data_IF_840500135348
#
_entry.id   IF_840500135348
#
_cell.length_a   1.000
_cell.length_b   1.000
_cell.length_c   1.000
_cell.angle_alpha   90.00
_cell.angle_beta   90.00
_cell.angle_gamma   90.00
#
_symmetry.space_group_name_H-M   'P 1'
#
loop_
_entity.id
_entity.type
_entity.pdbx_description
1 polymer ?
#
# COMPACT_ATOMS: atom_id res chain seq x y z
N UNK A 1 22.52 18.30 -1.01
CA UNK A 1 21.54 18.38 -0.19
C UNK A 1 20.02 18.14 -0.99
N UNK A 2 19.94 18.38 -1.83
CA UNK A 2 18.34 18.45 -2.65
C UNK A 2 17.75 16.67 -3.12
N UNK A 3 18.65 15.86 -3.01
CA UNK A 3 18.11 14.00 -2.96
C UNK A 3 17.45 13.60 -1.61
N UNK A 4 16.95 15.42 -0.77
CA UNK A 4 16.30 14.29 0.02
C UNK A 4 14.54 14.66 0.31
N UNK A 5 14.12 15.52 -0.93
CA UNK A 5 13.14 15.97 -1.09
C UNK A 5 12.23 14.71 -2.06
N UNK A 6 11.28 14.51 -1.18
CA UNK A 6 10.18 13.96 -2.21
C UNK A 6 9.22 14.56 -2.75
N UNK A 7 8.48 13.84 -4.29
CA UNK A 7 7.33 14.86 -4.68
C UNK A 7 6.26 13.66 -4.68
N UNK A 8 5.51 14.73 -4.11
CA UNK A 8 3.81 14.18 -3.74
C UNK A 8 3.24 13.93 -5.46
N UNK A 9 2.31 13.07 -5.40
CA UNK A 9 1.57 13.18 -6.97
C UNK A 9 0.42 12.60 -6.53
N UNK A 10 -0.98 13.36 -6.64
CA UNK A 10 -2.57 13.17 -6.30
C UNK A 10 -2.63 12.89 -8.07
N UNK A 11 -2.68 11.53 -8.15
CA UNK A 11 -3.31 11.10 -9.85
C UNK A 11 -4.89 11.35 -10.07
N UNK A 12 -5.63 10.97 -8.31
CA UNK A 12 -6.94 10.86 -8.41
C UNK A 12 -7.92 9.21 -8.57
N UNK A 13 -8.80 8.99 -9.47
CA UNK A 13 -8.92 7.83 -9.78
C UNK A 13 -8.63 7.47 -10.42
N UNK A 14 -7.90 6.31 -11.01
CA UNK A 14 -7.19 6.24 -12.54
C UNK A 14 -7.40 4.56 -12.36
N UNK A 15 -7.61 4.02 -13.43
CA UNK A 15 -7.22 2.41 -13.93
C UNK A 15 -5.89 2.07 -13.25
N UNK A 16 -6.19 0.78 -12.94
CA UNK A 16 -4.56 0.19 -12.32
C UNK A 16 -3.61 0.19 -13.61
N UNK A 17 -3.81 -0.77 -14.73
CA UNK A 17 -2.79 -0.80 -15.35
C UNK A 17 -2.12 0.14 -16.18
N UNK A 18 -2.48 1.50 -16.14
CA UNK A 18 -1.63 2.80 -17.29
C UNK A 18 -0.86 3.16 -15.87
N UNK A 19 -1.36 2.94 -14.64
CA UNK A 19 -0.45 3.48 -13.47
C UNK A 19 0.97 2.45 -13.05
N UNK A 20 0.25 1.14 -13.07
CA UNK A 20 1.44 0.61 -12.90
C UNK A 20 2.43 0.54 -13.93
N UNK A 21 2.33 0.64 -15.23
CA UNK A 21 3.35 0.67 -16.69
C UNK A 21 3.59 2.20 -16.16
N UNK A 22 3.36 3.34 -16.03
CA UNK A 22 4.04 4.59 -15.51
C UNK A 22 5.01 4.36 -14.10
N UNK A 23 4.64 3.51 -13.62
CA UNK A 23 5.48 2.97 -12.43
C UNK A 23 6.89 2.14 -13.02
N UNK A 24 6.44 1.10 -14.06
CA UNK A 24 7.79 0.61 -14.64
C UNK A 24 8.82 1.78 -15.39
N UNK A 25 7.66 2.46 -16.03
CA UNK A 25 8.60 3.49 -16.79
C UNK A 25 9.43 4.56 -15.66
N UNK A 26 9.01 4.83 -15.49
CA UNK A 26 9.41 5.86 -14.15
C UNK A 26 10.60 4.92 -13.66
N UNK A 27 10.60 3.80 -12.83
CA UNK A 27 11.73 3.25 -12.55
C UNK A 27 12.98 2.48 -13.31
N UNK A 28 12.61 2.13 -14.08
CA UNK A 28 13.53 2.30 -15.51
C UNK A 28 14.61 3.45 -16.07
N UNK A 29 13.92 4.43 -15.72
CA UNK A 29 13.96 5.63 -16.53
C UNK A 29 14.85 6.92 -15.62
N UNK A 30 14.75 6.16 -14.20
CA UNK A 30 15.34 7.14 -12.72
C UNK A 30 17.00 6.64 -12.97
N UNK A 31 17.61 7.39 -12.90
CA UNK A 31 19.01 8.09 -12.08
C UNK A 31 19.53 8.58 -11.21
N UNK A 32 20.62 8.72 -10.88
CA UNK A 32 20.97 9.19 -9.24
C UNK A 32 20.40 10.49 -9.17
N UNK A 33 20.17 11.23 -9.99
CA UNK A 33 19.64 12.66 -9.63
C UNK A 33 17.77 12.71 -9.53
N UNK A 34 17.50 11.44 -10.16
CA UNK A 34 16.10 11.73 -9.93
C UNK A 34 15.42 11.34 -8.57
N UNK A 35 14.55 12.14 -7.80
CA UNK A 35 14.17 12.55 -6.87
C UNK A 35 13.17 11.22 -6.99
N UNK A 36 12.86 11.14 -5.47
CA UNK A 36 11.75 9.96 -5.16
C UNK A 36 10.06 10.30 -4.93
N UNK A 37 9.50 9.35 -5.43
CA UNK A 37 8.03 10.23 -5.46
C UNK A 37 7.28 8.85 -4.73
N UNK A 38 5.70 9.75 -4.20
CA UNK A 38 4.74 9.01 -3.53
C UNK A 38 3.72 9.38 -4.49
N UNK A 39 2.95 8.15 -4.80
CA UNK A 39 1.76 8.56 -5.70
C UNK A 39 0.76 8.01 -4.92
N UNK A 40 -0.17 8.99 -4.77
CA UNK A 40 -1.68 8.77 -4.02
C UNK A 40 -2.93 8.73 -5.23
N UNK A 41 -3.40 7.17 -5.52
CA UNK A 41 -4.47 7.37 -6.09
C UNK A 41 -5.44 6.01 -5.74
N UNK A 42 -6.91 6.32 -6.12
CA UNK A 42 -7.64 5.28 -6.42
C UNK A 42 -8.09 4.86 -7.38
N UNK A 43 -8.27 3.23 -7.42
CA UNK A 43 -8.62 2.76 -8.78
C UNK A 43 -9.99 2.00 -8.72
N UNK A 44 -10.12 2.39 -9.71
CA UNK A 44 -11.72 1.94 -10.84
C UNK A 44 -11.39 0.46 -10.49
N UNK A 45 -12.40 -0.80 -9.87
CA UNK A 45 -12.08 -1.47 -9.27
C UNK A 45 -12.14 -2.73 -9.93
N UNK A 46 -10.56 -3.56 -9.55
CA UNK A 46 -9.73 -4.27 -10.11
C UNK A 46 -9.54 -5.80 -9.44
N UNK A 47 -9.24 -6.77 -9.95
CA UNK A 47 -8.31 -7.72 -9.34
C UNK A 47 -6.88 -7.50 -9.51
N UNK A 48 -6.03 -7.81 -8.81
CA UNK A 48 -4.81 -7.69 -9.37
C UNK A 48 -3.66 -9.12 -8.18
N UNK A 49 -3.52 -9.86 -8.79
CA UNK A 49 -2.38 -10.94 -8.53
C UNK A 49 -1.23 -10.37 -8.75
N UNK A 50 -0.52 -10.44 -7.68
CA UNK A 50 0.99 -10.59 -7.39
C UNK A 50 1.81 -11.66 -7.88
N UNK A 51 3.30 -11.55 -7.51
CA UNK A 51 4.11 -12.55 -8.31
C UNK A 51 3.76 -14.12 -6.91
N UNK A 52 3.30 -14.26 -6.23
CA UNK A 52 2.72 -15.63 -5.55
C UNK A 52 1.57 -16.22 -5.72
N UNK A 53 0.75 -14.65 -6.61
CA UNK A 53 -0.86 -15.01 -6.96
C UNK A 53 -0.93 -16.92 -7.35
N UNK A 54 -2.05 -17.39 -7.19
CA UNK A 54 -2.57 -18.49 -7.82
C UNK A 54 -4.02 -18.37 -7.99
N UNK A 55 -4.22 -18.75 -9.09
CA UNK A 55 -5.26 -18.87 -10.03
C UNK A 55 -6.30 -19.46 -8.62
N UNK A 56 -6.23 -20.58 -7.66
CA UNK A 56 -6.89 -20.96 -7.04
C UNK A 56 -7.99 -19.50 -5.76
N UNK A 57 -7.54 -18.82 -5.74
CA UNK A 57 -7.65 -18.22 -4.74
C UNK A 57 -8.93 -16.62 -5.67
N UNK A 58 -8.50 -16.53 -6.89
CA UNK A 58 -9.31 -16.29 -7.40
C UNK A 58 -10.71 -17.00 -7.79
N UNK A 59 -11.68 -16.95 -6.44
CA UNK A 59 -12.84 -17.49 -6.37
C UNK A 59 -14.13 -17.18 -7.97
N UNK A 60 -14.79 -15.87 -7.57
CA UNK A 60 -15.72 -15.56 -8.87
C UNK A 60 -15.16 -13.94 -8.76
N UNK A 61 -14.60 -13.81 -9.83
CA UNK A 61 -14.22 -12.65 -10.40
C UNK A 61 -15.21 -11.90 -10.98
N UNK A 62 -16.50 -12.32 -11.72
CA UNK A 62 -17.35 -11.85 -12.37
C UNK A 62 -17.21 -10.85 -13.18
N UNK A 63 -17.78 -9.84 -13.16
CA UNK A 63 -17.60 -8.43 -14.35
C UNK A 63 -16.49 -7.59 -13.27
N UNK A 64 -15.59 -7.98 -12.92
CA UNK A 64 -14.66 -7.36 -12.60
C UNK A 64 -12.95 -7.43 -12.76
N UNK A 65 -12.00 -7.03 -13.80
CA UNK A 65 -10.82 -7.03 -14.12
C UNK A 65 -9.87 -7.79 -13.23
N UNK A 66 -9.30 -8.86 -14.08
CA UNK A 66 -8.48 -9.57 -12.93
C UNK A 66 -6.95 -8.77 -13.77
N UNK A 67 -6.03 -8.69 -13.06
CA UNK A 67 -4.58 -8.05 -13.97
C UNK A 67 -3.57 -8.48 -13.02
N UNK A 68 -2.55 -9.26 -13.80
CA UNK A 68 -1.15 -9.65 -13.77
C UNK A 68 -0.36 -8.78 -12.80
N UNK A 69 0.14 -8.41 -12.11
CA UNK A 69 0.96 -7.33 -11.47
C UNK A 69 2.23 -8.64 -10.75
N UNK A 70 3.54 -7.03 -10.65
CA UNK A 70 4.84 -8.04 -10.64
C UNK A 70 4.76 -7.46 -9.32
N UNK A 71 4.21 -7.02 -8.17
CA UNK A 71 4.22 -6.76 -7.46
C UNK A 71 4.49 -8.29 -6.22
N UNK A 72 4.74 -8.12 -5.21
CA UNK A 72 4.97 -9.22 -4.33
C UNK A 72 3.74 -9.53 -3.37
N UNK A 73 3.42 -10.78 -3.48
CA UNK A 73 1.72 -10.85 -2.33
C UNK A 73 1.23 -11.54 -3.20
N UNK A 74 -0.32 -12.02 -3.57
CA UNK A 74 -1.08 -12.83 -3.93
C UNK A 74 -1.92 -11.94 -4.60
N UNK A 75 -3.75 -12.18 -4.37
CA UNK A 75 -4.10 -11.53 -5.12
C UNK A 75 -4.86 -10.49 -3.61
N UNK A 76 -5.51 -9.22 -4.48
CA UNK A 76 -6.04 -8.37 -3.42
C UNK A 76 -7.07 -8.09 -4.44
N UNK A 77 -7.90 -6.84 -3.77
CA UNK A 77 -8.72 -5.94 -4.41
C UNK A 77 -8.58 -4.16 -4.27
N UNK A 78 -8.70 -4.07 -5.44
CA UNK A 78 -8.69 -2.32 -5.31
C UNK A 78 -9.76 -1.89 -5.96
N UNK A 79 -10.36 -0.99 -5.50
CA UNK A 79 -11.72 0.26 -5.69
C UNK A 79 -11.82 1.66 -5.23
N UNK A 80 -12.42 2.46 -5.56
CA UNK A 80 -12.88 3.59 -4.94
C UNK A 80 -12.82 3.48 -3.35
N UNK A 81 -12.38 4.51 -3.05
CA UNK A 81 -12.88 4.64 -1.39
C UNK A 81 -11.21 3.99 -0.60
N UNK A 82 -10.59 3.52 -1.41
CA UNK A 82 -9.38 2.59 -0.94
C UNK A 82 -8.33 3.60 -1.52
N UNK A 83 -7.28 4.70 -0.34
CA UNK A 83 -6.35 4.89 -0.50
C UNK A 83 -5.27 3.98 -0.87
N UNK A 84 -4.63 4.02 -2.39
CA UNK A 84 -3.41 3.15 -2.48
C UNK A 84 -2.45 4.42 -2.40
N UNK A 85 -1.15 4.35 -1.62
CA UNK A 85 -0.07 5.19 -1.62
C UNK A 85 1.28 4.17 -2.42
N UNK A 86 1.58 4.50 -3.41
CA UNK A 86 3.09 4.08 -3.95
C UNK A 86 3.92 4.71 -3.52
N UNK A 87 4.66 4.15 -3.57
CA UNK A 87 6.46 4.61 -3.07
C UNK A 87 7.82 4.04 -3.94
N UNK A 88 7.62 5.08 -4.67
CA UNK A 88 9.03 5.29 -5.19
C UNK A 88 10.13 5.68 -5.14
N UNK A 89 10.92 4.60 -4.06
CA UNK A 89 12.29 5.29 -3.28
C UNK A 89 13.41 4.54 -3.65
N UNK A 90 14.46 5.72 -3.79
CA UNK A 90 15.56 4.82 -4.04
C UNK A 90 16.34 4.21 -2.92
N UNK A 91 16.32 3.15 -1.93
CA UNK A 91 16.37 2.34 -1.36
C UNK A 91 18.13 2.54 -1.02
N UNK A 92 18.82 1.89 -2.14
CA UNK A 92 20.42 2.50 -1.75
C UNK A 92 20.62 3.99 -1.57
N UNK A 93 20.38 5.01 -1.96
CA UNK A 93 20.27 6.33 -1.67
C UNK A 93 19.87 6.34 -0.01
N UNK A 94 19.20 5.85 0.38
CA UNK A 94 18.40 5.77 1.80
C UNK A 94 19.06 4.77 2.51
N UNK A 95 19.83 4.24 2.09
CA UNK A 95 20.38 2.82 3.09
C UNK A 95 19.18 2.23 3.84
N UNK A 96 18.31 1.88 2.42
CA UNK A 96 17.10 1.12 3.59
C UNK A 96 17.08 -0.06 2.86
N UNK A 97 16.77 -0.98 3.59
CA UNK A 97 16.86 -2.57 3.28
C UNK A 97 14.99 -2.69 3.14
N UNK A 98 14.76 -3.45 2.36
CA UNK A 98 13.15 -4.30 1.74
C UNK A 98 12.63 -4.42 2.90
N UNK A 99 12.80 -4.69 3.47
CA UNK A 99 12.36 -5.26 5.15
C UNK A 99 12.07 -3.80 6.30
N UNK A 100 12.96 -3.37 6.02
CA UNK A 100 12.77 -2.32 6.79
C UNK A 100 11.69 -0.91 6.25
N UNK A 101 11.52 -1.23 5.02
CA UNK A 101 10.84 -0.57 4.32
C UNK A 101 9.38 -0.76 4.42
N UNK A 102 8.64 -2.57 4.55
CA UNK A 102 8.18 -2.93 5.12
C UNK A 102 7.51 -2.89 6.33
N UNK A 103 8.25 -2.65 7.32
CA UNK A 103 8.09 -2.30 8.83
C UNK A 103 7.53 -0.96 8.44
N UNK A 104 8.26 -0.21 8.05
CA UNK A 104 8.26 1.37 8.01
C UNK A 104 6.79 1.85 7.74
N UNK A 105 6.52 1.51 6.43
CA UNK A 105 5.05 1.18 5.58
C UNK A 105 3.47 1.07 6.99
N UNK A 106 3.88 -0.36 7.28
CA UNK A 106 2.66 -0.85 8.73
C UNK A 106 3.03 0.51 9.41
N UNK A 107 4.03 0.33 9.81
CA UNK A 107 4.42 1.51 11.30
C UNK A 107 3.60 3.13 10.75
N UNK A 108 3.66 3.57 9.23
CA UNK A 108 2.86 4.58 8.77
C UNK A 108 1.71 4.39 8.95
N UNK A 109 1.06 3.66 8.78
CA UNK A 109 -0.44 3.03 8.47
C UNK A 109 -0.97 3.25 9.86
N UNK A 110 -0.62 2.36 11.50
CA UNK A 110 -0.59 2.17 12.42
C UNK A 110 -0.58 3.54 13.43
N UNK A 111 0.60 4.52 12.85
CA UNK A 111 0.57 5.51 13.29
C UNK A 111 -0.89 6.84 12.69
N UNK A 112 -0.77 7.07 11.35
CA UNK A 112 -2.43 7.17 11.06
C UNK A 112 -2.92 6.89 11.35
N UNK A 113 -3.99 5.63 11.98
CA UNK A 113 -5.45 5.19 12.09
C UNK A 113 -5.00 5.22 13.49
N UNK A 114 -3.81 6.04 14.52
CA UNK A 114 -3.67 5.96 16.09
C UNK A 114 -4.43 7.47 15.49
N UNK A 115 -4.01 8.26 14.84
CA UNK A 115 -4.69 9.57 14.81
C UNK A 115 -6.40 9.54 14.73
N UNK A 116 -6.59 8.53 14.41
CA UNK A 116 -8.38 8.81 14.27
C UNK A 116 -8.97 7.48 15.35
N UNK A 117 -8.23 7.37 16.02
CA UNK A 117 -8.70 6.83 17.89
C UNK A 117 -8.78 5.24 16.88
N UNK A 118 -7.97 4.55 15.69
CA UNK A 118 -8.16 3.10 15.48
C UNK A 118 -7.36 2.72 16.12
N UNK A 119 -7.13 1.67 17.46
CA UNK A 119 -5.94 0.87 17.41
C UNK A 119 -5.83 -0.32 16.20
N UNK A 120 -4.82 -0.72 15.82
CA UNK A 120 -3.70 -1.35 14.61
C UNK A 120 -2.50 -1.83 15.09
N UNK A 121 -2.12 -3.16 14.49
CA UNK A 121 -1.49 -3.80 14.61
C UNK A 121 -0.92 -4.58 13.12
N UNK A 122 1.00 -4.60 12.53
CA UNK A 122 0.78 -5.52 11.82
C UNK A 122 1.03 -7.09 11.77
N UNK A 123 1.31 -7.71 11.66
CA UNK A 123 1.59 -9.43 11.73
C UNK A 123 2.87 -10.27 11.27
N UNK A 124 3.43 -10.99 12.02
CA UNK A 124 4.68 -11.66 11.43
C UNK A 124 4.24 -12.63 10.35
N UNK A 125 3.51 -13.32 10.62
CA UNK A 125 2.80 -14.26 9.24
C UNK A 125 2.33 -13.80 8.24
N UNK A 126 1.44 -12.84 8.01
CA UNK A 126 0.68 -11.94 7.16
C UNK A 126 0.74 -10.54 7.23
N UNK A 127 1.78 -10.37 6.11
CA UNK A 127 1.60 -8.81 5.77
C UNK A 127 0.62 -7.86 5.47
N UNK A 128 0.70 -7.14 5.97
CA UNK A 128 -0.65 -5.86 6.54
C UNK A 128 -0.62 -5.15 7.68
N UNK A 129 -1.65 -4.77 7.61
CA UNK A 129 -2.33 -3.90 9.10
C UNK A 129 -3.62 -4.45 9.29
N UNK A 130 -3.93 -4.56 10.55
CA UNK A 130 -5.26 -5.55 10.96
C UNK A 130 -5.22 -4.52 11.74
N UNK A 131 -7.02 -4.67 12.26
CA UNK A 131 -7.55 -4.10 13.56
C UNK A 131 -8.34 -5.68 14.18
N UNK A 132 -7.94 -5.85 15.41
CA UNK A 132 -8.14 -7.07 16.11
C UNK A 132 -7.68 -8.32 14.91
N UNK A 133 -8.76 -9.08 14.53
CA UNK A 133 -8.32 -10.03 13.30
C UNK A 133 -8.66 -9.78 11.94
N UNK A 134 -8.89 -8.18 11.66
CA UNK A 134 -9.52 -8.11 10.21
C UNK A 134 -8.80 -7.22 9.64
N UNK A 135 -8.24 -7.66 8.61
CA UNK A 135 -7.25 -6.88 7.53
C UNK A 135 -7.99 -5.28 7.22
N UNK A 136 -7.20 -4.38 7.44
CA UNK A 136 -7.47 -3.09 6.93
C UNK A 136 -6.63 -2.22 5.92
N UNK A 137 -5.64 -2.37 5.80
CA UNK A 137 -4.42 -2.03 4.86
C UNK A 137 -3.36 -3.51 4.32
N UNK A 138 -3.51 -3.70 2.88
CA UNK A 138 -2.83 -4.87 2.52
C UNK A 138 -1.17 -3.73 1.96
N UNK A 139 -0.10 -4.25 1.68
CA UNK A 139 1.28 -3.97 1.23
C UNK A 139 1.62 -5.71 -0.12
N UNK A 140 2.49 -4.46 -0.60
CA UNK A 140 3.14 -5.21 -1.62
C UNK A 140 4.41 -4.76 -2.48
N UNK A 141 4.95 -4.52 -2.18
CA UNK A 141 6.33 -4.41 -3.18
C UNK A 141 6.84 -4.77 -4.19
N UNK A 142 7.99 -4.13 -4.92
CA UNK A 142 8.34 -4.87 -6.10
C UNK A 142 9.71 -2.89 -6.15
N UNK A 143 10.96 -4.57 -5.68
CA UNK A 143 12.45 -3.61 -5.50
C UNK A 143 13.06 -3.93 -7.14
N UNK A 144 13.36 -2.97 -8.27
CA UNK A 144 14.40 -3.60 -9.36
C UNK A 144 15.32 -2.17 -9.32
N UNK A 145 16.59 -2.35 -9.38
CA UNK A 145 18.07 -1.69 -9.58
C UNK A 145 18.02 -0.65 -8.32
N UNK A 146 17.97 -1.64 -7.44
CA UNK A 146 17.30 -1.21 -5.84
C UNK A 146 16.54 0.11 -5.41
N UNK A 147 15.65 0.43 -6.39
CA UNK A 147 14.24 1.43 -6.25
C UNK A 147 13.06 0.50 -5.67
N UNK A 148 12.25 1.13 -5.15
CA UNK A 148 10.72 0.59 -4.81
C UNK A 148 9.83 0.97 -5.57
N UNK A 149 9.01 0.47 -6.26
CA UNK A 149 7.25 0.36 -6.58
C UNK A 149 6.32 -0.14 -5.99
N UNK A 150 5.26 -0.04 -6.24
CA UNK A 150 3.87 -0.47 -6.15
C UNK A 150 3.85 0.17 -4.34
N UNK A 151 3.55 -0.45 -3.19
CA UNK A 151 3.17 0.30 -2.25
C UNK A 151 2.11 -0.63 -1.25
N UNK A 152 1.00 0.35 -0.73
CA UNK A 152 0.62 -0.54 -0.12
C UNK A 152 -1.68 0.38 -0.23
N UNK A 153 -2.22 -0.08 0.19
CA UNK A 153 -3.57 -0.10 -0.10
C UNK A 153 -4.62 0.08 1.56
N UNK A 154 -5.09 1.12 1.81
CA UNK A 154 -5.58 1.50 2.91
C UNK A 154 -7.42 1.31 2.53
N UNK A 155 -7.47 0.62 3.26
CA UNK A 155 -9.19 0.85 3.17
C UNK A 155 -9.65 1.85 4.14
N UNK A 156 -10.50 2.44 3.51
CA UNK A 156 -10.85 3.92 4.02
C UNK A 156 -12.27 3.67 4.13
N UNK A 157 -12.87 3.90 2.41
CA UNK A 157 -14.37 4.24 2.72
C UNK A 157 -15.00 3.86 1.48
N UNK A 158 -15.04 2.01 1.28
CA UNK A 158 -15.07 1.15 0.28
C UNK A 158 -16.37 0.45 0.33
N UNK A 159 -16.57 -0.06 -0.96
CA UNK A 159 -17.57 -1.36 -0.62
C UNK A 159 -16.49 -2.45 -0.68
N UNK A 160 -16.42 -3.07 0.41
CA UNK A 160 -15.43 -4.38 0.85
C UNK A 160 -16.20 -5.84 -0.06
N UNK A 161 -17.42 -5.52 -0.45
CA UNK A 161 -18.07 -7.04 -0.69
C UNK A 161 -17.69 -7.46 -2.14
N UNK A 162 -16.34 -7.33 -2.56
CA UNK A 162 -15.00 -7.54 -3.71
C UNK A 162 -14.37 -8.49 -3.20
N UNK A 163 -14.20 -8.34 -1.88
CA UNK A 163 -12.92 -9.21 -1.58
C UNK A 163 -13.41 -10.18 -1.14
N UNK A 164 -15.16 -10.86 -1.14
CA UNK A 164 -15.48 -11.97 -0.94
C UNK A 164 -15.56 -13.45 -2.08
N UNK A 165 -15.30 -12.28 -3.16
CA UNK A 165 -14.95 -12.86 -4.54
C UNK A 165 -13.62 -13.74 -4.77
N UNK A 166 -12.59 -13.59 -3.74
CA UNK A 166 -11.37 -13.91 -3.56
C UNK A 166 -11.27 -14.62 -2.43
N UNK A 167 -10.03 -14.85 -2.50
CA UNK A 167 -9.01 -15.41 -0.92
C UNK A 167 -7.81 -14.55 -0.74
N UNK A 168 -8.43 -13.25 0.34
CA UNK A 168 -7.25 -11.77 0.22
C UNK A 168 -6.29 -12.45 0.49
N UNK A 169 -4.68 -12.39 -0.15
CA UNK A 169 -3.59 -12.30 -0.16
C UNK A 169 -3.25 -13.97 0.29
N UNK A 170 -4.33 -14.70 -0.39
CA UNK A 170 -4.23 -16.24 -0.26
C UNK A 170 -4.57 -17.02 0.96
N UNK A 171 -5.31 -16.13 2.04
CA UNK A 171 -6.05 -16.91 2.84
C UNK A 171 -7.25 -16.78 2.65
N UNK A 172 -8.02 -17.79 3.23
CA UNK A 172 -9.13 -18.14 2.67
C UNK A 172 -10.13 -18.11 3.84
N UNK A 173 -11.03 -17.21 3.87
CA UNK A 173 -11.68 -16.89 5.13
C UNK A 173 -11.53 -15.36 5.72
N UNK A 174 -9.93 -14.59 5.18
CA UNK A 174 -9.82 -13.65 5.66
C UNK A 174 -10.55 -12.70 5.47
N UNK A 175 -10.94 -12.21 6.83
CA UNK A 175 -12.18 -10.91 7.09
C UNK A 175 -11.23 -9.36 6.81
N UNK A 176 -12.13 -8.83 5.81
CA UNK A 176 -11.39 -7.15 5.60
C UNK A 176 -11.93 -6.07 6.19
N UNK A 177 -11.72 -5.31 6.58
CA UNK A 177 -12.42 -4.10 7.16
C UNK A 177 -12.13 -2.77 6.47
N UNK A 178 -12.53 -1.67 6.98
CA UNK A 178 -12.59 -0.21 6.71
C UNK A 178 -12.33 0.68 7.58
N UNK A 179 -11.75 2.22 7.68
CA UNK A 179 -11.69 3.20 8.65
C UNK A 179 -13.27 3.36 9.08
N UNK A 180 -14.23 3.60 7.72
CA UNK A 180 -15.38 4.05 8.07
C UNK A 180 -16.31 3.10 9.05
N UNK A 181 -15.85 2.02 9.12
CA UNK A 181 -16.18 1.01 10.84
C UNK A 181 -16.17 1.79 11.94
N UNK A 182 -15.37 2.55 12.13
CA UNK A 182 -15.11 3.22 13.55
C UNK A 182 -14.76 4.97 13.52
N UNK A 183 -15.07 5.81 11.84
CA UNK A 183 -14.78 6.71 11.74
C UNK A 183 -15.65 7.07 10.21
N UNK A 184 -17.32 7.07 10.62
CA UNK A 184 -18.07 7.00 9.18
C UNK A 184 -17.74 8.49 8.43
N UNK A 185 -17.13 9.73 8.95
CA UNK A 185 -16.42 11.05 7.90
C UNK A 185 -15.28 10.36 7.42
N UNK A 186 -14.55 9.32 7.63
CA UNK A 186 -13.25 8.95 6.92
C UNK A 186 -13.00 8.88 5.21
N UNK A 187 -12.31 9.54 5.05
CA UNK A 187 -12.24 9.64 3.31
C UNK A 187 -11.11 9.31 2.43
N UNK A 188 -10.43 9.27 1.76
CA UNK A 188 -9.38 8.98 1.23
C UNK A 188 -8.74 10.76 1.19
N UNK A 189 -9.42 11.36 0.45
CA UNK A 189 -9.04 13.00 0.83
C UNK A 189 -8.67 13.65 1.93
N UNK A 190 -9.17 13.05 3.23
CA UNK A 190 -8.47 13.40 4.66
C UNK A 190 -7.92 12.67 5.16
N UNK A 191 -7.22 11.28 4.59
CA UNK A 191 -6.73 10.50 5.47
C UNK A 191 -5.81 10.23 4.57
N UNK A 192 -5.54 11.17 3.64
CA UNK A 192 -4.12 10.84 2.49
C UNK A 192 -3.43 11.77 2.83
N UNK A 193 -3.95 12.89 3.34
CA UNK A 193 -2.35 13.95 3.87
C UNK A 193 -1.69 13.15 4.98
N UNK A 194 -2.93 12.79 6.23
CA UNK A 194 -1.99 12.35 7.37
C UNK A 194 -1.56 10.92 7.16
N UNK A 195 -1.61 10.44 6.11
CA UNK A 195 -0.79 9.19 5.62
C UNK A 195 0.65 9.67 5.09
N UNK A 196 0.69 10.62 4.34
CA UNK A 196 1.74 11.08 3.94
C UNK A 196 2.55 11.72 4.63
N UNK A 197 1.83 12.47 5.75
CA UNK A 197 2.73 13.42 6.78
C UNK A 197 3.78 12.35 8.00
N UNK A 198 3.20 11.29 8.16
CA UNK A 198 3.78 10.27 8.93
C UNK A 198 4.49 9.19 8.13
N UNK A 199 4.38 9.15 6.61
CA UNK A 199 5.46 8.31 5.92
C UNK A 199 6.58 9.27 6.36
N UNK A 200 6.59 10.46 5.50
CA UNK A 200 7.74 11.66 5.41
C UNK A 200 8.49 11.79 6.75
N UNK A 201 7.45 11.63 7.91
CA UNK A 201 8.47 11.41 9.57
C UNK A 201 8.98 10.52 9.51
N UNK A 202 8.88 9.42 9.14
CA UNK A 202 9.23 7.92 9.52
C UNK A 202 10.86 7.81 8.66
N UNK A 203 10.76 8.39 7.41
CA UNK A 203 11.52 8.62 6.29
C UNK A 203 12.87 8.99 6.63
N UNK A 204 12.39 10.67 7.46
CA UNK A 204 13.68 11.61 8.24
C UNK A 204 14.39 11.11 9.09
N UNK A 205 13.42 10.35 9.75
CA UNK A 205 13.89 9.61 11.16
C UNK A 205 14.46 7.72 10.38
N UNK A 206 15.52 7.48 11.81
CA UNK A 206 15.95 6.10 11.11
C UNK A 206 14.94 5.26 12.12
N UNK A 207 14.54 4.16 11.38
CA UNK A 207 13.18 3.19 11.34
C UNK A 207 13.68 2.45 13.18
N UNK A 208 14.41 2.52 13.52
CA UNK A 208 14.90 1.85 14.56
C UNK A 208 14.75 2.61 16.03
N UNK A 209 14.59 4.23 15.69
CA UNK A 209 14.14 5.06 16.58
C UNK A 209 12.54 4.88 16.90
N UNK A 210 11.88 4.34 15.75
CA UNK A 210 10.82 4.10 16.29
C UNK A 210 9.67 2.52 16.40
N UNK A 211 10.89 1.69 16.35
CA UNK A 211 10.20 0.00 17.03
C UNK A 211 10.37 0.21 18.30
N UNK A 212 9.15 -0.37 18.71
CA UNK A 212 9.34 -0.86 20.19
C UNK A 212 10.70 -2.02 20.26
N UNK A 213 11.86 -0.94 21.17
CA UNK A 213 12.55 -2.31 21.37
C UNK A 213 12.30 -3.22 22.30
N UNK A 214 12.77 -4.77 21.75
CA UNK A 214 12.29 -5.98 22.48
C UNK A 214 12.97 -5.72 23.61
#
# INVERSE_FOLDING_TARGET
>A
MQHNKILIRQLGLQPYEPVSQAMHEFTDARDEDTLDEIWLVEHHPVFTQGQAGKAEHVLVPGDIPVSQSDRGGQVTYHGPGQQVMYVLLDLKRRKLGVRELVTLLEQTVVNTLAEYSIESHPRADAPGVYVGERKICSLGLRIRKGCSFHGLALNIAMDLTPFLRINPCGYAGMEMTQMRQWQPAASPETVAPRLVANLLALLNHPPHEYLPRD
#
